data_IF_364273706346
#
_entry.id   IF_364273706346
#
_cell.length_a   1.000
_cell.length_b   1.000
_cell.length_c   1.000
_cell.angle_alpha   90.00
_cell.angle_beta   90.00
_cell.angle_gamma   90.00
#
_symmetry.space_group_name_H-M   'P 1'
#
loop_
_entity.id
_entity.type
_entity.pdbx_description
1 polymer ?
#
# COMPACT_ATOMS: atom_id res chain seq x y z
N UNK A 1 2.18 -8.21 18.19
CA UNK A 1 1.21 -7.33 17.16
C UNK A 1 -0.26 -8.18 17.61
N UNK A 2 -0.98 -7.08 17.30
CA UNK A 2 -2.63 -7.74 16.80
C UNK A 2 -3.23 -6.92 16.11
N UNK A 3 -3.17 -7.10 15.11
CA UNK A 3 -4.14 -6.59 13.93
C UNK A 3 -5.60 -6.92 14.38
N UNK A 4 -6.52 -5.97 14.65
CA UNK A 4 -8.05 -6.62 14.71
C UNK A 4 -8.71 -5.95 13.31
N UNK A 5 -9.67 -6.74 13.23
CA UNK A 5 -10.67 -5.81 11.51
C UNK A 5 -10.18 -5.86 10.48
N UNK A 6 -8.94 -6.28 10.22
CA UNK A 6 -8.29 -6.25 8.32
C UNK A 6 -9.23 -6.62 7.94
N UNK A 7 -9.65 -7.89 7.96
CA UNK A 7 -11.19 -8.62 7.60
C UNK A 7 -12.31 -8.11 7.96
N UNK A 8 -12.73 -7.47 8.39
CA UNK A 8 -14.07 -6.62 8.50
C UNK A 8 -14.45 -5.86 7.14
N UNK A 9 -15.58 -6.01 7.33
CA UNK A 9 -16.55 -5.60 6.01
C UNK A 9 -16.81 -3.80 6.16
N UNK A 10 -16.44 -3.15 5.26
CA UNK A 10 -16.35 -1.89 5.32
C UNK A 10 -17.43 -0.98 5.62
N UNK A 11 -17.14 0.09 6.34
CA UNK A 11 -18.39 0.93 6.72
C UNK A 11 -19.01 1.66 5.69
N UNK A 12 -20.05 2.06 5.43
CA UNK A 12 -21.12 2.30 4.25
C UNK A 12 -21.67 3.18 4.58
N UNK A 13 -22.01 4.54 4.40
CA UNK A 13 -22.87 6.07 4.50
C UNK A 13 -24.11 5.30 5.60
N UNK A 14 -24.09 5.99 6.52
CA UNK A 14 -25.28 5.66 7.59
C UNK A 14 -24.59 4.41 8.46
N UNK A 15 -23.69 4.07 8.34
CA UNK A 15 -23.15 3.09 9.22
C UNK A 15 -22.54 3.61 10.31
N UNK A 16 -23.05 3.57 11.59
CA UNK A 16 -22.20 4.39 13.01
C UNK A 16 -21.14 4.32 13.44
N UNK A 17 -20.38 4.87 13.75
CA UNK A 17 -18.77 4.96 14.17
C UNK A 17 -18.65 3.54 15.06
N UNK A 18 -17.69 3.04 15.01
CA UNK A 18 -17.51 1.78 15.99
C UNK A 18 -16.57 2.94 17.24
N UNK A 19 -17.24 2.39 18.76
CA UNK A 19 -16.54 3.41 19.73
C UNK A 19 -15.00 2.77 19.60
N UNK A 20 -14.42 3.85 19.99
CA UNK A 20 -13.18 3.37 20.42
C UNK A 20 -12.52 3.48 21.97
N UNK A 21 -11.54 2.50 22.24
CA UNK A 21 -11.75 2.57 23.74
C UNK A 21 -10.57 3.25 24.31
N UNK A 22 -10.60 3.90 25.28
CA UNK A 22 -9.28 4.49 25.46
C UNK A 22 -8.17 3.75 25.77
N UNK A 23 -6.94 4.81 25.13
CA UNK A 23 -5.51 4.25 25.12
C UNK A 23 -5.13 3.44 23.47
N UNK A 24 -6.41 3.01 22.96
CA UNK A 24 -6.48 2.42 21.73
C UNK A 24 -5.49 3.05 20.96
N UNK A 25 -4.69 2.63 19.89
CA UNK A 25 -4.59 2.65 18.64
C UNK A 25 -5.61 2.46 17.19
N UNK A 26 -6.20 2.80 16.28
CA UNK A 26 -7.14 2.80 15.14
C UNK A 26 -6.53 3.13 14.09
N UNK A 27 -6.26 2.44 12.97
CA UNK A 27 -6.43 2.81 11.65
C UNK A 27 -7.28 2.68 10.87
N UNK A 28 -7.83 4.13 9.85
CA UNK A 28 -8.96 3.48 8.94
C UNK A 28 -8.41 3.21 7.41
N UNK A 29 -8.87 1.98 7.35
CA UNK A 29 -8.26 1.74 5.93
C UNK A 29 -9.20 1.60 4.53
N UNK A 30 -8.99 1.18 3.96
CA UNK A 30 -9.24 0.65 2.35
C UNK A 30 -8.34 -0.47 2.05
N UNK A 31 -9.01 -1.28 2.19
CA UNK A 31 -7.98 -2.83 2.09
C UNK A 31 -7.07 -2.61 0.45
N UNK A 32 -7.90 -2.23 -0.40
CA UNK A 32 -6.98 -2.05 -1.94
C UNK A 32 -6.46 -0.74 -1.97
N UNK A 33 -6.28 0.31 -0.99
CA UNK A 33 -5.92 1.06 -1.82
C UNK A 33 -4.21 1.40 -1.24
N UNK A 34 -3.13 1.23 -1.94
CA UNK A 34 -2.14 1.46 -1.70
C UNK A 34 -1.66 2.41 -0.75
N UNK A 35 -1.82 3.57 -0.65
CA UNK A 35 -1.88 4.69 0.39
C UNK A 35 -2.14 4.31 1.91
N UNK A 36 -3.00 3.67 1.60
CA UNK A 36 -3.48 3.29 3.34
C UNK A 36 -3.10 1.69 3.56
N UNK A 37 -2.00 1.29 2.57
CA UNK A 37 -1.44 -0.79 2.52
C UNK A 37 -0.23 0.34 3.10
N UNK A 38 0.63 1.92 2.37
CA UNK A 38 1.60 1.82 3.25
C UNK A 38 1.07 2.30 4.91
N UNK A 39 0.41 2.89 5.07
CA UNK A 39 0.44 3.32 6.63
C UNK A 39 -0.03 1.56 7.63
N UNK A 40 -1.03 0.47 6.71
CA UNK A 40 -0.83 -1.25 7.41
C UNK A 40 0.22 -1.71 7.91
N UNK A 41 1.28 -1.35 6.50
CA UNK A 41 2.37 -2.01 6.54
C UNK A 41 3.34 -1.59 7.52
N UNK A 42 3.59 -0.24 7.95
CA UNK A 42 4.32 0.52 8.79
C UNK A 42 4.07 0.02 10.28
N UNK A 43 2.58 0.00 10.60
CA UNK A 43 1.83 -0.07 12.09
C UNK A 43 2.03 -1.53 11.89
N UNK A 44 2.15 -2.71 11.34
CA UNK A 44 2.55 -4.51 11.29
C UNK A 44 3.68 -4.40 11.52
N UNK A 45 4.84 -3.72 10.62
CA UNK A 45 6.16 -3.97 10.66
C UNK A 45 6.61 -3.02 12.24
N UNK A 46 5.96 -2.02 12.38
CA UNK A 46 6.50 -2.05 13.88
C UNK A 46 5.97 -2.57 15.56
N UNK A 47 4.73 -3.34 15.26
CA UNK A 47 4.37 -3.84 15.67
C UNK A 47 3.51 -3.72 16.55
N UNK A 48 3.04 -2.78 16.57
CA UNK A 48 1.94 -1.86 17.11
C UNK A 48 0.48 -2.74 17.15
N UNK A 49 -0.31 -2.59 18.35
CA UNK A 49 -1.22 -3.05 18.40
C UNK A 49 -2.56 -2.05 17.84
N UNK A 50 -3.30 -2.82 17.04
CA UNK A 50 -4.38 -2.20 16.03
C UNK A 50 -5.73 -2.29 16.10
N UNK A 51 -6.53 -1.19 16.21
CA UNK A 51 -7.76 -1.62 15.50
C UNK A 51 -8.09 -1.20 14.23
N UNK A 52 -7.90 -2.12 13.16
CA UNK A 52 -8.66 -1.25 12.17
C UNK A 52 -9.91 -1.48 11.72
N UNK A 53 -10.00 0.05 10.74
CA UNK A 53 -11.92 -0.38 10.71
C UNK A 53 -11.94 0.30 8.91
N UNK A 54 -11.84 -0.80 8.47
CA UNK A 54 -12.34 -0.54 6.83
C UNK A 54 -13.29 0.62 6.58
N UNK A 55 -13.19 1.01 5.53
CA UNK A 55 -14.47 1.93 5.08
C UNK A 55 -14.31 1.86 3.83
N UNK A 56 -15.63 2.61 3.33
CA UNK A 56 -16.11 2.19 1.82
C UNK A 56 -15.67 3.90 1.54
N UNK A 57 -14.80 4.28 0.70
CA UNK A 57 -14.26 6.00 0.43
C UNK A 57 -14.81 6.49 -0.92
N UNK A 58 -15.72 5.89 -1.33
CA UNK A 58 -16.76 6.43 -2.51
C UNK A 58 -18.58 6.27 -1.74
N UNK A 59 -18.51 5.63 -1.12
CA UNK A 59 -19.59 5.47 -0.25
C UNK A 59 -19.65 5.61 1.41
N UNK A 60 -19.09 6.71 1.86
CA UNK A 60 -18.52 6.81 3.14
C UNK A 60 -19.33 7.33 4.19
N UNK A 61 -19.00 6.43 5.64
CA UNK A 61 -20.29 7.17 6.63
C UNK A 61 -19.79 8.26 7.24
N UNK A 62 -20.89 9.35 7.49
CA UNK A 62 -20.73 10.77 7.29
C UNK A 62 -19.89 11.33 8.12
N UNK A 63 -19.80 10.53 9.70
CA UNK A 63 -18.51 10.88 10.95
C UNK A 63 -16.84 10.85 10.68
N UNK A 64 -16.86 10.15 9.41
CA UNK A 64 -15.43 9.63 9.06
C UNK A 64 -15.05 11.07 7.83
N UNK A 65 -15.97 12.26 7.35
CA UNK A 65 -15.49 13.18 7.28
C UNK A 65 -15.12 14.14 8.20
N UNK A 66 -15.45 13.76 10.07
CA UNK A 66 -14.08 14.55 10.61
C UNK A 66 -12.93 13.69 11.19
N UNK A 67 -12.74 12.76 10.62
CA UNK A 67 -11.70 12.19 10.91
C UNK A 67 -10.15 12.36 9.82
N UNK A 68 -11.06 12.26 8.44
CA UNK A 68 -10.59 12.89 7.06
C UNK A 68 -10.84 13.66 6.82
N UNK A 69 -10.76 14.56 6.19
CA UNK A 69 -11.77 15.87 5.63
C UNK A 69 -12.02 15.70 3.87
N UNK A 70 -11.13 15.08 3.94
CA UNK A 70 -10.94 14.60 2.18
C UNK A 70 -12.25 13.47 1.93
N UNK A 71 -12.19 12.73 3.06
CA UNK A 71 -12.94 11.27 2.61
C UNK A 71 -11.86 10.27 2.15
N UNK A 72 -10.90 10.43 2.19
CA UNK A 72 -9.80 9.36 1.68
C UNK A 72 -9.11 8.70 2.52
N UNK A 73 -8.22 7.30 2.72
CA UNK A 73 -7.56 6.79 3.04
C UNK A 73 -6.71 6.40 2.98
N UNK A 74 -5.01 6.49 4.06
CA UNK A 74 -5.41 6.28 5.24
C UNK A 74 -5.83 7.47 6.48
N UNK A 75 -6.21 7.23 7.38
CA UNK A 75 -6.36 7.75 8.18
C UNK A 75 -6.00 7.31 9.65
N UNK A 76 -5.25 7.68 10.64
CA UNK A 76 -4.93 6.86 11.93
C UNK A 76 -5.52 7.81 13.02
N UNK A 77 -6.15 7.36 14.26
CA UNK A 77 -6.55 7.86 15.74
C UNK A 77 -5.86 7.17 16.75
N UNK A 78 -5.02 7.95 17.66
CA UNK A 78 -3.86 7.65 18.85
C UNK A 78 -4.63 8.63 19.87
N UNK A 79 -4.81 8.45 21.11
CA UNK A 79 -5.37 9.47 22.11
C UNK A 79 -5.92 10.45 21.79
N UNK A 80 -7.07 10.40 20.98
CA UNK A 80 -8.22 11.38 21.22
C UNK A 80 -8.01 12.30 19.47
N UNK A 81 -6.10 12.31 18.80
CA UNK A 81 -5.60 12.49 17.79
C UNK A 81 -5.29 12.70 16.72
N UNK A 82 -5.98 12.81 15.28
CA UNK A 82 -6.05 11.92 14.00
C UNK A 82 -5.02 13.05 13.21
N UNK A 83 -4.34 11.32 12.70
CA UNK A 83 -2.86 12.28 11.66
C UNK A 83 -3.84 11.63 10.34
N UNK A 84 -3.56 12.18 9.21
CA UNK A 84 -4.02 11.99 7.66
C UNK A 84 -2.30 12.19 7.25
N UNK A 85 -2.57 11.32 5.69
CA UNK A 85 -1.83 11.75 4.67
C UNK A 85 -0.74 10.42 5.46
N UNK A 86 -0.31 9.24 3.42
CA UNK A 86 0.41 7.89 3.99
C UNK A 86 1.83 8.34 4.13
N UNK A 87 2.26 9.58 3.81
CA UNK A 87 4.26 9.64 4.38
C UNK A 87 4.13 10.54 5.24
N UNK A 88 3.42 11.23 5.99
CA UNK A 88 3.12 11.30 7.53
C UNK A 88 2.79 10.40 8.67
N UNK A 89 2.12 9.89 8.55
CA UNK A 89 1.66 8.86 9.10
C UNK A 89 2.81 7.61 9.60
N UNK A 90 3.57 7.23 8.75
CA UNK A 90 4.98 6.56 9.19
C UNK A 90 5.64 7.47 10.59
N UNK A 91 6.28 8.86 10.24
CA UNK A 91 6.60 9.39 10.83
C UNK A 91 6.73 9.49 12.05
N UNK A 92 4.93 10.06 12.08
CA UNK A 92 4.49 10.01 13.58
C UNK A 92 4.88 8.95 13.84
N UNK A 93 4.21 7.63 13.56
CA UNK A 93 4.36 6.46 14.22
C UNK A 93 5.89 6.28 14.85
N UNK A 94 6.86 6.35 13.87
CA UNK A 94 8.13 6.34 14.68
C UNK A 94 8.51 7.61 15.76
N UNK A 95 7.81 8.29 16.08
CA UNK A 95 8.33 9.41 17.01
C UNK A 95 7.43 9.16 17.94
N UNK A 96 6.12 8.67 17.99
CA UNK A 96 5.30 8.23 19.03
C UNK A 96 5.33 6.37 19.52
N UNK A 97 5.87 5.79 18.82
CA UNK A 97 6.14 4.30 19.12
C UNK A 97 7.83 4.25 18.72
N UNK A 98 8.77 5.04 19.62
CA UNK A 98 10.60 5.19 19.28
C UNK A 98 11.06 3.42 20.01
N UNK A 99 10.26 2.58 20.20
CA UNK A 99 10.58 1.03 20.33
C UNK A 99 11.61 0.41 19.49
N UNK A 100 10.96 0.69 18.33
CA UNK A 100 10.98 0.01 17.17
C UNK A 100 10.63 0.71 16.10
N UNK A 101 11.81 1.78 16.06
CA UNK A 101 11.67 3.01 15.06
C UNK A 101 11.99 2.28 14.13
N UNK A 102 12.03 2.47 12.45
CA UNK A 102 11.88 1.77 11.17
C UNK A 102 13.09 2.95 10.51
N UNK A 103 12.44 4.29 10.17
CA UNK A 103 13.16 5.24 10.10
C UNK A 103 14.62 5.69 10.44
N UNK A 104 15.19 5.76 10.07
CA UNK A 104 17.30 6.40 10.36
C UNK A 104 16.84 7.49 11.38
N UNK A 105 17.66 7.41 12.76
CA UNK A 105 17.55 8.44 13.35
C UNK A 105 18.72 9.70 13.10
N UNK A 106 19.64 9.15 12.12
CA UNK A 106 20.67 9.93 11.83
C UNK A 106 20.40 10.92 10.72
N UNK A 107 20.34 11.91 10.65
CA UNK A 107 19.18 13.29 9.50
C UNK A 107 20.26 12.70 8.68
N UNK A 108 21.11 12.95 7.88
CA UNK A 108 21.32 12.09 6.71
C UNK A 108 20.78 10.68 5.87
N UNK A 109 20.61 9.92 6.45
CA UNK A 109 20.01 8.52 6.51
C UNK A 109 19.00 8.74 6.12
N UNK A 110 18.34 9.22 7.13
CA UNK A 110 17.17 9.88 7.16
C UNK A 110 16.50 10.67 6.00
N UNK A 111 16.97 11.26 5.47
CA UNK A 111 16.83 12.03 4.47
C UNK A 111 16.76 11.06 2.98
N UNK A 112 18.19 10.35 2.88
CA UNK A 112 18.36 9.36 1.68
C UNK A 112 17.28 8.08 2.04
N UNK A 113 16.52 7.74 2.60
CA UNK A 113 15.42 6.62 2.88
C UNK A 113 13.87 7.78 2.23
N UNK A 114 14.19 8.99 2.74
CA UNK A 114 13.20 9.73 2.04
C UNK A 114 13.44 10.34 0.87
N UNK A 115 14.30 10.36 0.41
CA UNK A 115 14.41 10.50 -1.61
C UNK A 115 14.37 9.15 -2.15
N UNK A 116 14.85 8.55 -1.75
CA UNK A 116 14.08 6.72 -2.02
C UNK A 116 12.68 6.62 -2.20
N UNK A 117 12.51 6.69 -1.46
CA UNK A 117 10.53 7.29 -1.52
C UNK A 117 10.00 8.25 -2.38
N UNK A 118 10.98 9.07 -2.61
CA UNK A 118 10.38 9.80 -3.73
C UNK A 118 10.71 9.59 -5.12
N UNK A 119 11.64 8.91 -5.12
CA UNK A 119 12.20 8.52 -6.07
C UNK A 119 10.75 7.17 -6.81
N UNK A 120 10.90 6.79 -6.15
CA UNK A 120 10.01 5.29 -6.51
C UNK A 120 8.66 5.74 -6.16
N UNK A 121 7.76 7.24 -6.39
CA UNK A 121 6.81 7.30 -6.26
C UNK A 121 6.46 7.39 -7.74
N UNK A 122 7.51 7.19 -8.51
CA UNK A 122 7.50 7.05 -10.00
C UNK A 122 6.70 5.80 -9.99
N UNK A 123 6.69 4.79 -9.79
CA UNK A 123 6.19 3.59 -9.97
C UNK A 123 4.35 3.54 -9.27
N UNK A 124 4.15 4.05 -8.51
CA UNK A 124 2.62 4.13 -8.34
C UNK A 124 2.06 5.42 -9.56
N UNK A 125 2.53 6.30 -10.39
CA UNK A 125 2.91 6.55 -11.70
C UNK A 125 2.71 5.95 -12.80
N UNK A 126 3.59 4.98 -12.62
CA UNK A 126 3.68 3.90 -13.43
C UNK A 126 2.15 2.53 -13.55
N UNK A 127 2.03 2.54 -12.08
CA UNK A 127 0.94 1.49 -12.19
C UNK A 127 -0.41 2.04 -12.44
N UNK A 128 -0.34 3.33 -12.00
CA UNK A 128 -1.83 4.34 -12.56
C UNK A 128 -2.27 4.30 -14.09
N UNK A 129 -1.14 4.13 -14.91
CA UNK A 129 -0.86 4.30 -16.33
C UNK A 129 -1.87 3.21 -16.70
N UNK A 130 -1.81 2.19 -16.06
CA UNK A 130 -2.40 0.54 -16.38
C UNK A 130 -3.35 0.97 -16.40
N UNK A 131 -4.28 1.62 -15.64
CA UNK A 131 -6.06 1.61 -15.21
C UNK A 131 -6.25 2.17 -16.81
N UNK A 132 -5.36 3.01 -18.09
CA UNK A 132 -5.80 3.58 -19.50
C UNK A 132 -5.87 2.40 -20.01
N UNK A 133 -4.83 1.24 -19.83
CA UNK A 133 -4.73 -0.16 -20.54
C UNK A 133 -6.08 -1.02 -20.33
N UNK A 134 -6.64 -0.56 -19.28
CA UNK A 134 -7.47 -1.48 -18.59
C UNK A 134 -8.62 -1.13 -19.54
N UNK A 135 -9.08 0.32 -19.81
CA UNK A 135 -9.99 0.57 -20.73
C UNK A 135 -10.20 0.76 -21.91
N UNK A 136 -8.91 0.62 -21.77
CA UNK A 136 -8.16 0.60 -23.74
C UNK A 136 -6.87 -0.27 -24.39
N UNK A 137 -7.15 -0.84 -24.64
CA UNK A 137 -6.36 -2.61 -24.68
C UNK A 137 -5.09 -2.22 -25.48
N UNK A 138 -5.64 -0.93 -26.93
CA UNK A 138 -4.84 -1.07 -27.76
C UNK A 138 -3.76 0.33 -27.22
N UNK A 139 -3.58 0.54 -26.18
CA UNK A 139 -2.54 1.31 -25.59
C UNK A 139 -1.44 0.73 -24.52
N UNK A 140 -1.78 -0.94 -24.62
CA UNK A 140 -0.64 -1.45 -23.83
C UNK A 140 0.44 -1.15 -24.23
N UNK A 141 1.36 -1.22 -25.71
CA UNK A 141 2.82 -1.39 -26.30
C UNK A 141 3.12 0.04 -25.98
N UNK A 142 2.17 0.67 -26.06
CA UNK A 142 2.77 2.56 -25.59
C UNK A 142 2.85 2.73 -23.91
N UNK A 143 2.53 2.32 -23.16
CA UNK A 143 1.74 2.37 -21.87
C UNK A 143 3.25 1.69 -21.10
N UNK A 144 2.79 0.51 -21.55
CA UNK A 144 3.79 -0.65 -20.80
C UNK A 144 5.50 -0.35 -20.60
N UNK A 145 5.56 0.83 -21.70
CA UNK A 145 7.23 0.96 -22.05
C UNK A 145 7.81 1.74 -20.82
N UNK A 146 6.56 2.56 -20.45
CA UNK A 146 6.93 3.13 -19.03
C UNK A 146 7.47 2.88 -17.67
N UNK A 147 6.35 2.12 -17.64
CA UNK A 147 6.25 0.91 -16.40
C UNK A 147 7.80 0.49 -16.66
N UNK A 148 8.43 -0.36 -17.62
CA UNK A 148 9.64 -1.00 -17.90
C UNK A 148 10.87 0.25 -17.54
N UNK A 149 10.46 1.29 -17.96
CA UNK A 149 11.21 2.66 -17.42
C UNK A 149 11.72 2.64 -15.86
N UNK A 150 10.37 2.83 -15.47
CA UNK A 150 10.67 2.60 -14.08
C UNK A 150 10.99 1.43 -13.21
N UNK A 151 10.78 0.22 -13.70
CA UNK A 151 11.03 -0.51 -13.02
C UNK A 151 12.60 -0.88 -12.86
N UNK A 152 13.04 -0.36 -14.20
CA UNK A 152 14.58 -0.14 -14.49
C UNK A 152 15.48 0.72 -13.37
N UNK A 153 14.46 2.10 -13.22
CA UNK A 153 14.98 2.88 -12.31
C UNK A 153 14.88 1.86 -11.18
N UNK A 154 14.05 1.44 -10.25
CA UNK A 154 14.03 0.91 -9.08
C UNK A 154 14.91 0.09 -9.29
N UNK A 155 15.30 -1.07 -10.31
CA UNK A 155 16.17 -1.67 -10.19
C UNK A 155 17.42 -1.32 -10.09
N UNK A 156 18.03 -0.14 -10.42
CA UNK A 156 19.12 0.37 -10.23
C UNK A 156 19.49 1.47 -9.08
N UNK A 157 18.22 1.92 -8.61
CA UNK A 157 18.29 1.98 -6.99
C UNK A 157 18.26 0.96 -6.13
N UNK A 158 17.76 -0.02 -6.52
CA UNK A 158 18.33 -1.24 -5.12
C UNK A 158 19.53 -1.56 -4.96
N UNK A 159 20.07 -1.17 -3.67
CA UNK A 159 21.69 -1.62 -4.29
C UNK A 159 22.08 -2.64 -2.93
N UNK A 160 21.13 -2.82 -1.96
CA UNK A 160 21.50 -4.12 -1.26
C UNK A 160 19.84 -5.12 -1.04
N UNK A 161 19.63 -5.82 -0.15
CA UNK A 161 18.83 -6.60 -0.32
C UNK A 161 17.47 -5.65 -0.19
N UNK A 162 17.44 -4.92 0.36
CA UNK A 162 16.41 -4.02 0.40
C UNK A 162 16.57 -2.52 0.26
N UNK A 163 15.94 -1.85 0.25
CA UNK A 163 16.17 -0.21 -0.30
C UNK A 163 16.21 0.15 1.22
N UNK A 164 16.34 -0.38 2.01
CA UNK A 164 16.15 -0.09 3.42
C UNK A 164 17.29 -0.51 3.98
N UNK A 165 18.32 -1.55 3.03
CA UNK A 165 20.13 -1.65 3.13
C UNK A 165 19.56 -3.77 3.34
N UNK A 166 20.02 -3.94 4.22
CA UNK A 166 20.23 -5.32 4.77
C UNK A 166 18.80 -5.98 5.34
N UNK A 167 17.90 -5.08 5.67
CA UNK A 167 16.78 -5.72 5.80
C UNK A 167 15.47 -4.30 5.51
N UNK A 168 14.49 -5.06 5.49
CA UNK A 168 12.98 -4.18 5.11
C UNK A 168 13.20 -2.71 5.94
N UNK A 169 13.03 -1.68 5.35
CA UNK A 169 13.20 -0.37 6.03
C UNK A 169 11.44 0.41 5.08
N UNK A 170 11.93 1.98 5.61
CA UNK A 170 11.07 2.98 5.48
C UNK A 170 10.65 2.66 4.04
N UNK A 171 11.73 2.73 3.11
CA UNK A 171 11.40 3.38 2.13
C UNK A 171 10.92 1.71 1.33
N UNK A 172 10.98 0.51 1.39
CA UNK A 172 10.50 -0.71 1.31
C UNK A 172 9.01 -0.76 1.30
N UNK A 173 8.66 -0.44 2.78
CA UNK A 173 7.36 -0.66 3.05
C UNK A 173 6.70 0.28 2.88
N UNK A 174 6.99 1.68 2.49
CA UNK A 174 5.87 2.65 1.55
C UNK A 174 5.92 2.78 0.04
N UNK A 175 7.04 2.01 -0.58
CA UNK A 175 6.87 1.63 -1.79
C UNK A 175 6.17 1.00 -2.55
N UNK A 176 6.58 -0.45 -1.54
CA UNK A 176 5.75 -1.79 -1.92
C UNK A 176 4.58 -1.70 -2.56
N UNK A 177 3.30 -1.25 -2.04
CA UNK A 177 2.18 -1.38 -2.22
C UNK A 177 1.85 -0.58 -3.70
N UNK A 178 2.94 0.01 -4.57
CA UNK A 178 2.78 0.27 -6.04
C UNK A 178 3.38 -0.96 -7.17
N UNK A 179 4.24 -1.37 -6.41
CA UNK A 179 4.76 -2.77 -7.06
C UNK A 179 3.54 -3.86 -7.17
N UNK A 180 3.37 -4.17 -6.05
CA UNK A 180 1.85 -4.71 -5.93
C UNK A 180 0.75 -4.82 -6.99
N UNK A 181 0.85 -2.92 -6.86
CA UNK A 181 -0.49 -2.77 -7.89
C UNK A 181 -0.09 -3.19 -9.44
N UNK A 182 1.32 -2.91 -10.13
CA UNK A 182 1.64 -3.63 -10.90
C UNK A 182 1.86 -5.59 -11.55
N UNK A 183 2.31 -5.55 -9.98
CA UNK A 183 1.83 -7.17 -9.70
C UNK A 183 0.66 -7.79 -10.29
N UNK A 184 -0.95 -7.20 -9.89
CA UNK A 184 -2.06 -7.49 -9.75
C UNK A 184 -2.48 -7.10 -11.17
N UNK A 185 -1.80 -6.05 -11.97
CA UNK A 185 -2.29 -5.69 -13.04
C UNK A 185 -1.49 -6.86 -14.05
N UNK A 186 -0.47 -7.71 -14.01
CA UNK A 186 -0.21 -8.48 -14.92
C UNK A 186 -1.13 -9.68 -14.75
N UNK A 187 -1.59 -10.67 -13.92
CA UNK A 187 -3.21 -11.29 -14.14
C UNK A 187 -4.16 -10.47 -14.84
N UNK A 188 -4.27 -9.26 -15.39
CA UNK A 188 -4.99 -8.52 -16.25
C UNK A 188 -4.37 -8.56 -17.66
N UNK A 189 -3.04 -8.90 -17.97
CA UNK A 189 -2.53 -8.61 -18.96
C UNK A 189 -2.19 -7.67 -19.54
N UNK A 190 -2.58 -6.78 -18.54
CA UNK A 190 -1.74 -5.40 -19.40
C UNK A 190 -0.58 -4.52 -19.27
N UNK A 191 0.10 -5.90 -18.99
CA UNK A 191 1.40 -5.06 -18.92
C UNK A 191 2.08 -6.56 -19.40
N UNK A 192 3.33 -6.56 -20.01
CA UNK A 192 3.80 -7.91 -20.07
C UNK A 192 4.67 -8.60 -19.31
N UNK A 193 4.71 -8.99 -18.04
CA UNK A 193 5.43 -9.23 -17.07
C UNK A 193 4.88 -10.25 -16.43
N UNK A 194 5.81 -11.20 -15.96
CA UNK A 194 5.30 -12.63 -15.71
C UNK A 194 4.55 -12.33 -13.91
N UNK A 195 4.21 -12.91 -13.83
CA UNK A 195 2.97 -13.17 -12.51
C UNK A 195 3.94 -13.69 -11.03
N UNK A 196 4.38 -15.16 -11.30
CA UNK A 196 5.45 -15.81 -10.51
C UNK A 196 6.79 -15.61 -10.46
N UNK A 197 7.27 -14.90 -11.22
CA UNK A 197 8.69 -13.82 -11.13
C UNK A 197 9.07 -12.65 -11.19
N UNK A 198 7.65 -12.29 -10.62
CA UNK A 198 7.31 -10.54 -10.65
C UNK A 198 8.25 -9.52 -10.53
N UNK A 199 9.18 -8.68 -10.95
CA UNK A 199 8.85 -8.15 -12.31
C UNK A 199 9.43 -9.31 -13.00
N UNK A 200 10.36 -9.94 -13.16
CA UNK A 200 10.86 -10.74 -13.95
C UNK A 200 12.62 -10.87 -13.54
N UNK A 201 13.31 -12.23 -13.43
CA UNK A 201 14.58 -12.82 -13.29
C UNK A 201 15.73 -12.03 -14.06
N UNK A 202 15.51 -12.40 -15.43
CA UNK A 202 16.19 -11.56 -16.47
C UNK A 202 16.27 -10.10 -16.82
N UNK A 203 15.13 -9.41 -16.54
CA UNK A 203 15.76 -7.77 -16.43
C UNK A 203 15.65 -7.12 -15.47
N UNK A 204 15.19 -8.20 -14.17
CA UNK A 204 14.85 -7.37 -13.05
C UNK A 204 15.79 -7.77 -11.67
N UNK A 205 16.50 -8.47 -12.00
CA UNK A 205 16.85 -9.45 -11.17
C UNK A 205 17.05 -9.62 -9.52
N UNK A 206 17.26 -8.33 -9.06
CA UNK A 206 17.33 -7.62 -7.66
C UNK A 206 15.83 -7.26 -7.05
N UNK A 207 15.23 -6.58 -7.90
CA UNK A 207 13.69 -6.48 -7.50
C UNK A 207 12.73 -7.72 -8.00
N UNK A 208 13.37 -8.56 -8.33
CA UNK A 208 12.38 -9.67 -8.51
C UNK A 208 12.69 -10.50 -7.00
N UNK A 209 14.11 -10.64 -6.52
CA UNK A 209 14.19 -11.40 -5.23
C UNK A 209 13.60 -10.38 -4.20
N UNK A 210 13.50 -8.94 -4.26
CA UNK A 210 13.11 -8.09 -3.40
C UNK A 210 11.72 -8.33 -3.02
N UNK A 211 10.44 -8.34 -4.47
CA UNK A 211 9.49 -8.31 -4.29
C UNK A 211 9.09 -9.94 -3.58
N UNK A 212 10.17 -10.71 -4.00
CA UNK A 212 9.30 -12.19 -3.55
C UNK A 212 9.46 -12.09 -2.18
N UNK A 213 11.04 -11.45 -1.69
CA UNK A 213 10.95 -11.44 -0.25
C UNK A 213 9.34 -10.52 0.90
N UNK A 214 9.89 -9.23 0.05
CA UNK A 214 8.76 -8.74 0.72
C UNK A 214 7.13 -9.17 0.85
N UNK A 215 6.69 -10.12 -0.53
CA UNK A 215 5.75 -10.32 -0.54
C UNK A 215 5.38 -11.67 0.57
N UNK A 216 6.32 -12.13 0.51
CA UNK A 216 6.35 -13.55 1.67
C UNK A 216 6.46 -13.35 3.25
N UNK A 217 6.72 -11.86 3.44
CA UNK A 217 7.13 -11.64 4.75
C UNK A 217 5.71 -11.70 5.46
N UNK A 218 5.77 -12.10 7.05
CA UNK A 218 5.08 -11.64 7.77
C UNK A 218 4.05 -10.71 7.51
N UNK A 219 4.82 -9.81 7.73
CA UNK A 219 4.56 -7.70 7.38
C UNK A 219 3.33 -7.85 6.76
N UNK A 220 3.77 -8.12 5.26
CA UNK A 220 3.32 -7.72 3.85
C UNK A 220 2.02 -9.12 4.25
N UNK A 221 1.84 -10.17 4.32
CA UNK A 221 0.97 -11.09 4.43
C UNK A 221 -0.37 -10.90 5.73
N UNK A 222 0.20 -10.10 6.94
CA UNK A 222 -0.69 -9.90 7.79
C UNK A 222 -1.97 -8.72 6.83
N UNK A 223 -1.43 -7.90 5.46
CA UNK A 223 -2.18 -6.69 5.44
C UNK A 223 -2.64 -6.81 3.51
N UNK A 224 -1.81 -7.67 3.34
CA UNK A 224 -1.94 -7.81 2.00
C UNK A 224 -3.66 -8.77 1.23
N UNK A 225 -3.73 -8.20 -0.21
CA UNK A 225 -4.82 -8.94 -1.22
C UNK A 225 -4.36 -10.06 -1.55
N UNK A 226 -4.83 -11.00 -2.09
CA UNK A 226 -4.67 -12.09 -3.03
C UNK A 226 -4.58 -11.28 -4.18
N UNK A 227 -3.49 -11.94 -5.44
CA UNK A 227 -3.58 -11.45 -6.33
C UNK A 227 -5.13 -11.77 -7.30
N UNK A 228 -5.92 -12.63 -7.07
CA UNK A 228 -7.05 -12.84 -7.96
C UNK A 228 -7.92 -11.60 -7.26
N UNK A 229 -8.36 -11.52 -6.07
CA UNK A 229 -8.82 -10.01 -5.45
C UNK A 229 -8.42 -8.63 -5.80
N UNK A 230 -7.11 -8.60 -5.88
CA UNK A 230 -6.20 -7.58 -5.79
C UNK A 230 -6.69 -7.04 -7.39
N UNK A 231 -6.42 -7.58 -8.74
CA UNK A 231 -6.58 -7.95 -9.92
C UNK A 231 -8.14 -7.39 -10.13
N UNK A 232 -9.43 -8.29 -9.75
CA UNK A 232 -10.63 -8.28 -9.55
C UNK A 232 -11.12 -6.39 -9.07
N UNK A 233 -10.48 -6.10 -8.15
CA UNK A 233 -11.00 -4.87 -7.76
C UNK A 233 -10.46 -3.46 -8.46
N UNK A 234 -8.64 -3.85 -8.72
CA UNK A 234 -8.35 -3.00 -9.42
C UNK A 234 -8.82 -3.04 -10.98
N UNK A 235 -9.61 -4.00 -11.67
CA UNK A 235 -9.92 -3.95 -12.85
C UNK A 235 -11.24 -3.25 -12.76
N UNK A 236 -12.45 -3.27 -11.92
CA UNK A 236 -13.41 -3.31 -11.30
C UNK A 236 -13.15 -0.80 -11.41
N UNK A 237 -12.27 -1.01 -10.93
CA UNK A 237 -12.27 0.54 -10.46
C UNK A 237 -11.18 1.60 -11.71
N UNK A 238 -10.85 0.58 -12.09
CA UNK A 238 -10.02 0.97 -13.88
C UNK A 238 -11.30 1.30 -14.61
N UNK A 239 -12.54 0.54 -14.93
CA UNK A 239 -13.75 0.41 -16.15
C UNK A 239 -14.91 1.00 -15.24
N UNK A 240 -14.67 1.64 -14.02
CA UNK A 240 -15.89 2.40 -13.43
C UNK A 240 -16.92 1.52 -13.34
N UNK A 241 -16.47 -0.23 -12.59
CA UNK A 241 -18.07 -0.80 -12.55
C UNK A 241 -18.40 -0.63 -10.78
N UNK A 242 -19.19 -1.61 -10.36
CA UNK A 242 -19.74 -1.34 -8.93
C UNK A 242 -18.49 -2.02 -8.33
N UNK A 243 -17.65 -1.24 -7.35
CA UNK A 243 -16.86 -1.74 -6.62
C UNK A 243 -17.08 -2.33 -5.36
N UNK A 244 -17.10 -3.70 -5.29
CA UNK A 244 -16.82 -4.28 -3.82
C UNK A 244 -15.75 -4.39 -3.04
N UNK A 245 -15.94 -3.32 -2.04
CA UNK A 245 -14.99 -3.23 -0.96
C UNK A 245 -14.79 -4.27 0.24
N UNK A 246 -15.61 -5.14 0.36
CA UNK A 246 -15.78 -6.70 0.71
C UNK A 246 -15.46 -7.87 0.26
N UNK A 247 -14.59 -7.62 -1.17
CA UNK A 247 -14.28 -8.57 -1.89
C UNK A 247 -13.45 -9.70 -1.24
N UNK A 248 -13.67 -11.12 -1.46
CA UNK A 248 -12.60 -11.82 -0.72
C UNK A 248 -12.79 -12.20 0.90
N UNK A 249 -13.90 -11.65 1.21
CA UNK A 249 -14.55 -11.88 2.77
C UNK A 249 -15.51 -12.85 2.69
N UNK A 250 -15.17 -13.50 3.49
CA UNK A 250 -16.19 -14.72 3.66
C UNK A 250 -17.90 -13.75 4.15
N UNK A 251 -18.63 -14.34 3.72
CA UNK A 251 -20.28 -13.92 4.19
C UNK A 251 -20.70 -14.56 5.67
#
# INVERSE_FOLDING_TARGET
MVLTGVTSKAIRKGGAEPPLAAGAFRVYNMRFCPWAERAMLYVAAKGIDAEVINVNVTDKPEWYLKKHPLGKAPAIEHDGKVVIESLFIPEYLDDAFPENRILPTDPYEKVQQKLLVDQLNAVGGAAHLLFTVMRDRTLKDEKQVKVFEVLKMAEDLLKDEFFGGSKAGYADYLSFPFFEKIWWATALQVVDLPESSFPGLENYPKLTRWFDKMIHSDVVQSVTQSLEHGSAFMNAYATHQELDYDLGLDD
#
